data_IF_643270674133
#
_entry.id   IF_643270674133
#
_cell.length_a   1.000
_cell.length_b   1.000
_cell.length_c   1.000
_cell.angle_alpha   90.00
_cell.angle_beta   90.00
_cell.angle_gamma   90.00
#
_symmetry.space_group_name_H-M   'P 1'
#
loop_
_entity.id
_entity.type
_entity.pdbx_description
1 polymer ?
#
# COMPACT_ATOMS: atom_id res chain seq x y z
N UNK A 1 78.53 30.97 -22.27
CA UNK A 1 77.63 30.40 -22.06
C UNK A 1 76.68 30.00 -22.95
N UNK A 2 77.03 29.45 -24.41
CA UNK A 2 75.99 29.08 -25.02
C UNK A 2 74.38 29.27 -25.31
N UNK A 3 73.71 30.32 -26.15
CA UNK A 3 72.69 30.51 -27.42
C UNK A 3 71.25 30.25 -26.96
N UNK A 4 70.44 30.75 -27.58
CA UNK A 4 69.82 31.10 -28.85
C UNK A 4 68.65 29.77 -28.83
N UNK A 5 67.12 30.37 -29.30
CA UNK A 5 66.31 29.42 -29.73
C UNK A 5 64.93 29.28 -28.25
N UNK A 6 63.86 29.06 -29.01
CA UNK A 6 62.99 29.85 -29.80
C UNK A 6 61.26 29.04 -29.49
N UNK A 7 60.49 29.27 -29.80
CA UNK A 7 58.84 29.50 -29.80
C UNK A 7 59.12 27.69 -29.49
N UNK A 8 57.66 27.41 -28.70
CA UNK A 8 56.98 26.23 -28.93
C UNK A 8 56.06 26.36 -27.66
N UNK A 9 54.52 26.32 -28.09
CA UNK A 9 53.27 25.96 -27.37
C UNK A 9 53.12 24.89 -26.32
N UNK A 10 52.70 25.54 -25.17
CA UNK A 10 52.27 23.88 -25.25
C UNK A 10 51.19 24.12 -23.96
N UNK A 11 49.55 23.94 -24.24
CA UNK A 11 48.44 23.65 -23.63
C UNK A 11 48.81 23.93 -22.15
N UNK A 12 48.04 24.48 -21.92
CA UNK A 12 47.01 24.21 -20.45
C UNK A 12 46.31 23.40 -20.73
N UNK A 13 46.52 22.10 -20.09
CA UNK A 13 45.63 21.09 -19.81
C UNK A 13 44.83 21.70 -18.38
N UNK A 14 43.63 22.12 -18.83
CA UNK A 14 42.86 22.23 -17.42
C UNK A 14 41.95 20.94 -17.07
N UNK A 15 43.11 20.21 -16.13
CA UNK A 15 42.43 18.80 -15.66
C UNK A 15 40.91 19.29 -15.37
N UNK A 16 40.31 18.67 -16.57
CA UNK A 16 38.76 17.88 -15.90
C UNK A 16 38.65 17.62 -14.89
N UNK A 17 38.98 17.13 -13.73
CA UNK A 17 38.26 16.59 -12.76
C UNK A 17 37.35 16.14 -13.07
N UNK A 18 36.47 14.99 -14.45
CA UNK A 18 35.12 14.45 -14.13
C UNK A 18 34.84 14.30 -12.68
N UNK A 19 34.08 14.91 -11.68
CA UNK A 19 33.47 14.85 -11.15
C UNK A 19 32.47 13.78 -11.52
N UNK A 20 32.40 12.56 -11.62
CA UNK A 20 31.79 10.96 -11.77
C UNK A 20 30.43 11.46 -11.23
N UNK A 21 29.46 12.28 -11.80
CA UNK A 21 28.26 12.29 -11.33
C UNK A 21 27.48 11.30 -11.62
N UNK A 22 27.14 10.51 -10.43
CA UNK A 22 26.27 9.31 -10.38
C UNK A 22 25.21 9.26 -11.53
N UNK A 23 24.53 8.35 -11.65
CA UNK A 23 23.15 8.04 -12.68
C UNK A 23 22.17 8.55 -11.82
N UNK A 24 22.12 10.02 -11.04
CA UNK A 24 21.82 10.15 -9.56
C UNK A 24 20.13 11.25 -10.44
N UNK A 25 19.87 11.31 -10.89
CA UNK A 25 18.75 12.33 -11.88
C UNK A 25 17.76 11.94 -11.93
N UNK A 26 18.03 10.70 -12.63
CA UNK A 26 16.06 9.58 -12.84
C UNK A 26 15.37 9.51 -11.89
N UNK A 27 14.29 9.53 -11.71
CA UNK A 27 13.26 9.73 -10.72
C UNK A 27 13.04 8.08 -10.41
N UNK A 28 12.64 7.94 -9.38
CA UNK A 28 11.98 6.79 -8.60
C UNK A 28 10.38 6.90 -9.18
N UNK A 29 9.44 6.02 -9.70
CA UNK A 29 8.38 5.85 -10.19
C UNK A 29 7.52 4.84 -9.06
N UNK A 30 6.63 5.31 -8.77
CA UNK A 30 5.74 5.06 -7.58
C UNK A 30 4.23 5.24 -8.39
N UNK A 31 3.95 4.00 -8.12
CA UNK A 31 2.31 3.23 -8.64
C UNK A 31 1.48 3.09 -7.48
N UNK A 32 -0.04 3.63 -7.63
CA UNK A 32 -0.50 3.11 -7.20
C UNK A 32 -2.08 3.27 -8.18
N UNK A 33 -3.70 2.30 -7.71
CA UNK A 33 -4.79 2.27 -8.22
C UNK A 33 -4.95 3.90 -8.28
N UNK A 34 -4.77 4.38 -7.01
CA UNK A 34 -5.51 5.94 -6.54
C UNK A 34 -4.44 6.86 -5.71
N UNK A 35 -5.08 7.70 -4.84
CA UNK A 35 -4.47 8.05 -4.01
C UNK A 35 -3.82 7.89 -3.05
N UNK A 36 -4.78 6.60 -2.33
CA UNK A 36 -4.09 5.68 -1.32
C UNK A 36 -2.39 5.36 -1.30
N UNK A 37 -2.27 5.11 -2.32
CA UNK A 37 -0.31 4.77 -2.43
C UNK A 37 0.25 6.10 -2.24
N UNK A 38 -0.48 7.48 -1.71
CA UNK A 38 0.72 8.74 -0.87
C UNK A 38 1.03 8.00 0.16
N UNK A 39 0.35 6.98 0.75
CA UNK A 39 1.10 6.72 2.35
C UNK A 39 2.10 6.09 2.12
N UNK A 40 2.51 5.50 1.01
CA UNK A 40 4.13 4.93 0.84
C UNK A 40 5.10 5.52 0.40
N UNK A 41 3.98 6.62 -0.75
CA UNK A 41 4.81 7.76 -0.98
C UNK A 41 5.97 8.80 0.47
N UNK A 42 4.99 9.20 1.06
CA UNK A 42 5.13 9.83 2.41
C UNK A 42 6.00 8.81 3.43
N UNK A 43 5.79 8.10 3.38
CA UNK A 43 6.88 6.86 3.97
C UNK A 43 8.43 6.94 3.45
N UNK A 44 8.54 7.14 2.30
CA UNK A 44 9.53 7.05 1.97
C UNK A 44 9.87 8.63 1.49
N UNK A 45 9.27 9.76 1.69
CA UNK A 45 9.65 10.77 1.92
C UNK A 45 10.51 11.19 3.32
N UNK A 46 9.95 10.39 4.20
CA UNK A 46 9.83 10.67 5.70
C UNK A 46 10.91 10.01 6.28
N UNK A 47 11.10 8.94 5.36
CA UNK A 47 12.50 7.36 6.20
C UNK A 47 13.69 8.21 6.58
N UNK A 48 13.73 7.31 7.51
CA UNK A 48 15.26 8.30 8.08
C UNK A 48 15.55 6.19 9.34
N UNK A 49 15.60 5.49 8.41
CA UNK A 49 15.70 3.91 8.86
C UNK A 49 17.50 3.63 8.83
N UNK A 50 18.27 4.19 8.01
CA UNK A 50 19.08 4.11 8.41
C UNK A 50 20.56 5.18 8.05
N UNK A 51 21.90 4.80 8.06
CA UNK A 51 23.15 5.90 7.85
C UNK A 51 23.22 5.81 6.43
N UNK A 52 22.98 7.13 5.52
CA UNK A 52 23.05 7.11 4.55
C UNK A 52 24.49 7.30 3.43
N UNK A 53 25.34 7.20 4.96
CA UNK A 53 26.93 6.74 4.62
C UNK A 53 27.02 5.66 4.44
N UNK A 54 26.65 5.17 5.37
CA UNK A 54 27.28 3.76 5.50
C UNK A 54 26.37 2.53 4.85
N UNK A 55 24.85 2.93 4.77
CA UNK A 55 23.94 1.97 4.39
C UNK A 55 23.09 0.87 5.39
N UNK A 56 23.66 1.09 6.81
CA UNK A 56 23.68 -0.20 8.07
C UNK A 56 22.10 0.25 8.36
N UNK A 57 21.55 -0.29 9.38
CA UNK A 57 20.49 0.53 10.16
C UNK A 57 20.99 0.77 11.07
N UNK A 58 19.69 2.39 11.58
CA UNK A 58 19.83 3.35 12.17
C UNK A 58 19.99 4.37 11.86
N UNK A 59 19.07 5.62 12.11
CA UNK A 59 18.57 6.88 11.74
C UNK A 59 20.08 7.73 11.84
N UNK A 60 20.20 8.55 10.73
CA UNK A 60 21.14 9.64 10.80
C UNK A 60 21.07 10.91 10.93
N UNK A 61 19.40 11.33 10.88
CA UNK A 61 18.78 12.42 11.21
C UNK A 61 18.27 13.17 9.63
N UNK A 62 19.07 12.10 8.80
CA UNK A 62 18.44 13.14 6.86
C UNK A 62 17.79 12.16 6.43
N UNK A 63 16.42 12.03 6.05
CA UNK A 63 15.71 11.32 4.78
C UNK A 63 16.73 10.58 4.06
N UNK A 64 16.24 9.29 4.20
CA UNK A 64 16.94 7.71 3.49
C UNK A 64 16.62 8.50 2.27
N UNK A 65 16.02 8.85 1.69
CA UNK A 65 15.37 9.57 0.15
C UNK A 65 15.80 11.13 -0.30
N UNK A 66 16.87 11.77 0.73
CA UNK A 66 17.21 12.78 0.42
C UNK A 66 17.72 13.12 -0.77
N UNK A 67 17.33 13.80 -1.77
CA UNK A 67 17.87 14.14 -3.08
C UNK A 67 17.65 13.37 -4.33
N UNK A 68 16.67 12.56 -3.83
CA UNK A 68 15.62 11.80 -4.62
C UNK A 68 14.27 12.03 -5.79
N UNK A 69 13.99 11.85 -6.54
CA UNK A 69 13.23 12.78 -7.49
C UNK A 69 11.67 11.45 -7.90
N UNK A 70 10.88 11.51 -7.28
CA UNK A 70 9.26 11.05 -7.63
C UNK A 70 8.44 11.28 -8.71
N UNK A 71 8.64 10.02 -9.59
CA UNK A 71 7.27 10.63 -9.93
C UNK A 71 6.22 9.46 -10.17
N UNK A 72 5.07 9.89 -9.38
CA UNK A 72 3.81 9.11 -8.89
C UNK A 72 2.98 9.26 -9.72
N UNK A 73 2.13 7.73 -10.09
CA UNK A 73 1.20 7.83 -11.05
C UNK A 73 -0.22 7.41 -10.29
N UNK A 74 -0.98 7.93 -10.36
CA UNK A 74 -2.55 7.22 -9.74
C UNK A 74 -2.93 6.66 -11.01
N UNK A 75 -3.60 5.43 -11.36
CA UNK A 75 -5.07 5.32 -12.39
C UNK A 75 -6.33 5.53 -12.12
N UNK A 76 -6.54 6.64 -11.53
CA UNK A 76 -8.40 7.17 -10.83
C UNK A 76 -8.94 6.43 -11.90
N UNK A 77 -8.72 6.50 -13.55
CA UNK A 77 -9.53 6.03 -14.77
C UNK A 77 -10.16 4.53 -14.43
N UNK A 78 -9.49 3.60 -13.23
CA UNK A 78 -9.64 2.39 -13.59
C UNK A 78 -9.58 2.44 -11.79
N UNK A 79 -9.87 2.83 -11.10
CA UNK A 79 -10.35 2.41 -9.69
C UNK A 79 -11.65 2.06 -9.90
N UNK A 80 -12.02 1.58 -8.65
CA UNK A 80 -11.16 0.50 -7.53
C UNK A 80 -10.70 -0.81 -7.79
N UNK A 81 -9.03 -1.15 -7.96
CA UNK A 81 -8.85 -2.15 -8.45
C UNK A 81 -9.21 -3.53 -7.60
N UNK A 82 -9.63 -3.14 -6.58
CA UNK A 82 -9.51 -4.29 -5.63
C UNK A 82 -11.38 -5.02 -6.24
N UNK A 83 -11.93 -4.53 -6.88
CA UNK A 83 -13.16 -5.36 -7.20
C UNK A 83 -13.31 -6.14 -8.74
N UNK A 84 -12.25 -5.66 -9.51
CA UNK A 84 -11.87 -6.77 -10.61
C UNK A 84 -11.54 -7.70 -10.81
N UNK A 85 -11.17 -8.63 -10.20
CA UNK A 85 -11.17 -10.51 -9.78
C UNK A 85 -12.83 -10.89 -9.29
N UNK A 86 -13.37 -9.85 -8.57
CA UNK A 86 -14.80 -10.41 -8.59
C UNK A 86 -15.97 -10.55 -9.59
N UNK A 87 -15.19 -9.34 -10.70
CA UNK A 87 -16.19 -9.15 -12.25
C UNK A 87 -15.45 -10.12 -13.37
N UNK A 88 -14.40 -10.69 -12.62
CA UNK A 88 -13.87 -11.59 -13.63
C UNK A 88 -13.13 -10.98 -14.59
N UNK A 89 -12.17 -9.78 -13.89
CA UNK A 89 -11.67 -8.99 -15.23
C UNK A 89 -10.25 -8.86 -14.71
N UNK A 90 -9.59 -10.14 -13.98
CA UNK A 90 -8.31 -10.02 -13.84
C UNK A 90 -7.04 -9.90 -14.35
N UNK A 91 -7.52 -10.06 -16.18
CA UNK A 91 -6.69 -10.35 -17.39
C UNK A 91 -6.44 -8.70 -17.86
N UNK A 92 -7.49 -8.05 -17.66
CA UNK A 92 -7.83 -6.50 -18.05
C UNK A 92 -6.65 -5.46 -16.91
N UNK A 93 -7.33 -6.29 -15.39
CA UNK A 93 -6.52 -5.56 -15.04
C UNK A 93 -4.89 -5.16 -14.70
N UNK A 94 -4.21 -6.48 -14.88
CA UNK A 94 -3.05 -6.76 -15.41
C UNK A 94 -2.35 -6.25 -16.37
N UNK A 95 -3.39 -6.11 -17.45
CA UNK A 95 -3.04 -5.14 -18.65
C UNK A 95 -2.73 -3.69 -18.32
N UNK A 96 -3.81 -3.08 -17.49
CA UNK A 96 -3.93 -1.85 -17.47
C UNK A 96 -2.37 -1.80 -16.17
N UNK A 97 -2.21 -2.69 -14.88
CA UNK A 97 -1.09 -2.36 -14.30
C UNK A 97 0.32 -2.34 -15.51
N UNK A 98 0.51 -3.18 -16.33
CA UNK A 98 1.66 -3.23 -17.35
C UNK A 98 1.89 -2.12 -18.25
N UNK A 99 0.76 -1.47 -18.55
CA UNK A 99 0.62 0.14 -19.12
C UNK A 99 1.31 1.05 -18.15
N UNK A 100 0.30 1.30 -17.08
CA UNK A 100 1.03 2.45 -16.05
C UNK A 100 2.28 2.01 -15.64
N UNK A 101 2.95 0.70 -15.44
CA UNK A 101 4.36 0.71 -15.36
C UNK A 101 5.43 0.99 -16.03
N UNK A 102 4.83 0.21 -17.67
CA UNK A 102 5.70 0.77 -18.90
C UNK A 102 5.71 2.32 -19.03
N UNK A 103 4.77 3.27 -18.42
CA UNK A 103 4.62 4.40 -18.43
C UNK A 103 5.92 5.36 -18.17
N UNK A 104 5.87 4.81 -16.35
CA UNK A 104 6.80 5.13 -15.28
C UNK A 104 8.05 4.68 -15.83
N UNK A 105 8.67 3.39 -16.56
CA UNK A 105 9.93 2.81 -16.66
C UNK A 105 10.58 3.50 -17.76
N UNK A 106 9.89 4.19 -18.57
CA UNK A 106 9.89 4.47 -20.38
C UNK A 106 10.01 6.00 -20.63
N UNK A 107 10.77 7.02 -20.95
CA UNK A 107 10.44 8.08 -21.46
C UNK A 107 9.56 7.99 -22.45
N UNK A 108 8.43 9.15 -21.71
CA UNK A 108 6.95 9.39 -22.20
C UNK A 108 6.78 11.12 -22.95
N UNK A 109 6.59 11.23 -23.74
CA UNK A 109 6.61 12.48 -24.30
C UNK A 109 4.63 12.11 -24.33
N UNK A 110 4.33 13.39 -23.13
CA UNK A 110 2.68 14.28 -23.08
C UNK A 110 2.43 15.49 -23.28
N UNK A 111 1.27 15.42 -23.40
CA UNK A 111 0.54 16.93 -23.69
C UNK A 111 0.62 17.58 -22.39
N UNK A 112 0.53 18.47 -22.01
CA UNK A 112 -0.29 19.78 -21.04
C UNK A 112 -0.56 20.72 -21.80
N UNK A 113 -2.33 21.21 -21.38
CA UNK A 113 -2.56 22.53 -21.61
C UNK A 113 -2.02 23.38 -20.37
N UNK A 114 -1.71 24.36 -21.05
CA UNK A 114 -1.38 25.53 -20.50
C UNK A 114 -1.84 26.98 -21.02
N UNK A 115 -2.98 27.42 -19.84
CA UNK A 115 -4.16 28.29 -20.93
C UNK A 115 -4.71 27.39 -22.31
N UNK A 116 -4.64 28.47 -23.37
CA UNK A 116 -5.18 27.96 -24.34
C UNK A 116 -3.79 27.08 -25.54
N UNK A 117 -3.24 26.54 -24.82
CA UNK A 117 -2.00 25.87 -25.84
C UNK A 117 -1.84 24.49 -25.19
N UNK A 118 -1.28 23.74 -25.84
CA UNK A 118 -0.34 22.47 -25.36
C UNK A 118 0.73 22.34 -26.01
N UNK A 119 1.56 22.28 -24.80
CA UNK A 119 2.90 22.34 -25.05
C UNK A 119 3.21 20.63 -24.57
N UNK A 120 3.83 20.15 -25.47
CA UNK A 120 4.95 18.88 -25.31
C UNK A 120 5.83 18.75 -24.24
N UNK A 121 5.59 17.71 -23.05
CA UNK A 121 6.40 17.89 -22.29
C UNK A 121 7.19 16.35 -22.26
N UNK A 122 8.29 16.29 -21.82
CA UNK A 122 9.33 14.59 -21.73
C UNK A 122 8.83 14.38 -20.42
N UNK A 123 8.75 13.23 -20.09
CA UNK A 123 8.46 12.72 -18.70
C UNK A 123 9.68 11.40 -18.70
N UNK A 124 10.75 11.72 -18.01
CA UNK A 124 12.09 10.85 -17.48
C UNK A 124 11.77 9.20 -17.20
N UNK A 125 12.59 8.24 -17.88
CA UNK A 125 12.47 7.60 -17.21
C UNK A 125 12.67 6.92 -16.16
N UNK A 126 12.09 5.84 -15.26
CA UNK A 126 12.46 6.09 -13.77
C UNK A 126 13.48 4.79 -13.49
N UNK A 127 14.58 5.12 -12.59
CA UNK A 127 15.66 4.12 -12.07
C UNK A 127 15.20 2.99 -11.58
N UNK A 128 14.00 3.11 -10.62
CA UNK A 128 13.08 1.98 -9.73
C UNK A 128 11.86 1.79 -9.94
N UNK A 129 11.12 1.18 -9.75
CA UNK A 129 9.61 0.69 -9.66
C UNK A 129 9.15 0.72 -8.42
N UNK A 130 8.12 1.82 -7.32
CA UNK A 130 7.80 0.82 -6.42
C UNK A 130 6.12 1.09 -6.51
N UNK A 131 5.85 -0.78 -6.72
CA UNK A 131 4.17 -0.85 -6.91
C UNK A 131 3.42 -0.89 -5.06
N UNK A 132 3.23 0.95 -5.08
CA UNK A 132 2.59 0.62 -3.73
C UNK A 132 0.60 0.06 -3.47
N UNK A 133 0.37 -0.06 -4.49
CA UNK A 133 -1.09 -0.36 -4.55
C UNK A 133 -1.01 -2.14 -4.13
N UNK A 134 -1.52 -2.38 -2.99
CA UNK A 134 -1.58 -3.99 -2.13
C UNK A 134 -2.17 -4.49 -3.89
N UNK A 135 -3.43 -4.73 -4.46
CA UNK A 135 -3.91 -5.21 -5.65
C UNK A 135 -3.37 -5.56 -6.65
N UNK A 136 -2.46 -4.45 -6.94
CA UNK A 136 -1.53 -4.18 -8.59
C UNK A 136 -0.60 -5.56 -8.31
N UNK A 137 -0.13 -5.11 -6.30
CA UNK A 137 1.59 -5.62 -5.98
C UNK A 137 1.00 -7.48 -6.59
N UNK A 138 -0.31 -7.96 -5.87
CA UNK A 138 -1.03 -9.22 -5.19
C UNK A 138 -1.12 -9.91 -6.93
N UNK A 139 -1.50 -9.16 -7.99
CA UNK A 139 -1.57 -9.70 -9.18
C UNK A 139 -0.57 -9.65 -10.33
N UNK A 140 0.07 -8.65 -10.32
CA UNK A 140 1.29 -8.51 -11.10
C UNK A 140 2.40 -8.31 -10.83
N UNK A 141 2.90 -8.28 -9.62
CA UNK A 141 4.13 -8.52 -9.41
C UNK A 141 5.46 -8.31 -10.37
N UNK A 142 4.73 -10.06 -10.17
CA UNK A 142 5.80 -10.67 -11.23
C UNK A 142 5.68 -10.57 -12.50
N UNK A 143 4.52 -10.13 -13.39
CA UNK A 143 4.47 -9.75 -14.59
C UNK A 143 5.48 -8.41 -15.07
N UNK A 144 5.16 -7.61 -13.77
CA UNK A 144 5.89 -6.17 -13.96
C UNK A 144 7.42 -6.64 -13.71
N UNK A 145 7.84 -7.21 -12.95
CA UNK A 145 9.71 -7.58 -12.67
C UNK A 145 9.91 -7.97 -13.88
N UNK A 146 9.03 -9.05 -14.90
CA UNK A 146 9.11 -10.24 -15.66
C UNK A 146 9.72 -9.41 -17.00
N UNK A 147 9.14 -7.80 -16.90
CA UNK A 147 8.88 -6.83 -18.20
C UNK A 147 10.30 -5.93 -18.12
N UNK A 148 10.14 -5.47 -16.41
CA UNK A 148 11.19 -4.43 -16.27
C UNK A 148 12.06 -5.48 -16.89
N UNK A 149 12.65 -6.55 -16.57
CA UNK A 149 13.84 -7.35 -16.34
C UNK A 149 15.11 -7.25 -15.22
N UNK A 150 16.15 -7.73 -15.24
CA UNK A 150 16.83 -7.21 -13.95
C UNK A 150 17.93 -6.10 -13.75
N UNK A 151 17.29 -5.09 -14.61
CA UNK A 151 18.31 -4.08 -14.38
C UNK A 151 17.73 -2.66 -13.66
N UNK A 152 16.16 -2.88 -13.91
CA UNK A 152 15.32 -1.84 -12.73
C UNK A 152 14.43 -2.87 -11.89
N UNK A 153 15.06 -2.14 -10.79
CA UNK A 153 14.45 -2.92 -9.34
C UNK A 153 13.00 -2.65 -9.77
N UNK A 154 12.22 -3.31 -9.02
CA UNK A 154 10.77 -3.29 -8.67
C UNK A 154 10.56 -3.54 -7.60
N UNK A 155 9.92 -3.21 -6.22
CA UNK A 155 9.77 -3.49 -4.70
C UNK A 155 8.45 -3.15 -4.79
N UNK A 156 7.59 -4.40 -4.26
CA UNK A 156 5.82 -4.09 -4.08
C UNK A 156 5.61 -4.14 -2.49
N UNK A 157 4.33 -3.64 -2.21
CA UNK A 157 3.78 -3.86 -0.94
C UNK A 157 3.82 -5.11 -0.14
N UNK A 158 3.58 -6.31 -0.89
CA UNK A 158 3.27 -7.28 -0.05
C UNK A 158 4.74 -8.42 0.56
N UNK A 159 5.53 -8.49 -0.35
CA UNK A 159 6.77 -9.33 0.12
C UNK A 159 7.44 -8.11 1.32
N UNK A 160 7.36 -6.74 0.79
CA UNK A 160 7.69 -6.15 2.23
C UNK A 160 7.07 -6.25 3.75
N UNK A 161 5.51 -6.43 3.72
CA UNK A 161 4.69 -6.44 4.74
C UNK A 161 4.56 -8.00 5.23
N UNK A 162 4.61 -8.59 4.22
CA UNK A 162 5.66 -10.46 4.63
C UNK A 162 6.67 -10.81 5.16
N UNK A 163 7.55 -10.04 5.35
CA UNK A 163 9.22 -10.16 5.97
C UNK A 163 9.00 -9.49 6.89
N UNK A 164 7.87 -7.97 7.70
CA UNK A 164 8.13 -7.37 8.47
C UNK A 164 7.37 -8.37 9.81
N UNK A 165 6.26 -9.21 8.88
CA UNK A 165 5.02 -10.09 9.78
C UNK A 165 6.07 -11.47 10.26
N UNK A 166 6.70 -11.59 9.93
CA UNK A 166 7.82 -13.02 9.67
C UNK A 166 8.96 -12.57 10.51
N UNK A 167 9.56 -11.46 10.66
CA UNK A 167 10.45 -11.17 11.75
C UNK A 167 9.82 -11.06 13.31
N UNK A 168 8.36 -10.39 13.39
CA UNK A 168 7.95 -10.76 14.62
C UNK A 168 7.58 -12.40 14.70
N UNK A 169 6.95 -13.04 14.23
CA UNK A 169 6.75 -14.81 14.29
C UNK A 169 7.84 -15.32 14.66
N UNK A 170 9.01 -15.05 14.28
CA UNK A 170 10.48 -15.61 14.95
C UNK A 170 10.82 -15.64 16.24
N UNK A 171 10.35 -14.32 16.76
CA UNK A 171 9.71 -13.81 18.10
C UNK A 171 8.83 -14.57 19.20
N UNK A 172 8.04 -14.05 18.40
CA UNK A 172 6.32 -14.58 18.79
C UNK A 172 5.77 -15.72 18.10
N UNK A 173 5.14 -16.97 18.18
CA UNK A 173 4.36 -17.79 17.52
C UNK A 173 2.79 -17.39 17.42
N UNK A 174 2.20 -16.81 16.49
CA UNK A 174 0.35 -16.84 16.60
C UNK A 174 0.50 -16.49 15.11
N UNK A 175 -1.09 -16.39 15.52
CA UNK A 175 -1.88 -16.19 13.90
C UNK A 175 -1.34 -14.94 12.94
N UNK A 176 -1.34 -14.97 11.97
CA UNK A 176 -0.78 -13.88 11.03
C UNK A 176 -2.46 -13.54 10.37
N UNK A 177 -3.04 -12.74 10.74
CA UNK A 177 -4.15 -11.90 10.03
C UNK A 177 -3.39 -11.16 8.94
N UNK A 178 -4.62 -10.94 7.73
CA UNK A 178 -4.40 -10.63 6.73
C UNK A 178 -5.73 -9.21 6.15
N UNK A 179 -5.65 -8.31 6.47
CA UNK A 179 -6.60 -7.36 7.01
C UNK A 179 -6.31 -6.89 5.09
N UNK A 180 -7.41 -6.88 4.52
CA UNK A 180 -7.05 -6.25 2.82
C UNK A 180 -8.05 -5.86 2.10
N UNK A 181 -7.88 -5.40 0.79
CA UNK A 181 -9.29 -5.38 -0.27
C UNK A 181 -9.88 -6.62 -0.18
N UNK A 182 -10.67 -6.88 -0.47
CA UNK A 182 -11.27 -8.22 -0.83
C UNK A 182 -10.68 -8.90 -2.68
N UNK A 183 -10.24 -8.28 -3.24
CA UNK A 183 -9.43 -8.83 -4.54
C UNK A 183 -7.75 -8.96 -4.04
N UNK A 184 -7.42 -8.27 -3.29
CA UNK A 184 -5.67 -8.80 -2.40
C UNK A 184 -6.57 -9.96 -1.60
N UNK A 185 -7.32 -10.31 -0.89
CA UNK A 185 -8.02 -11.79 -0.48
C UNK A 185 -8.30 -12.51 -1.29
N UNK A 186 -8.42 -12.07 -2.34
CA UNK A 186 -9.42 -13.48 -3.26
C UNK A 186 -8.40 -13.59 -4.33
N UNK A 187 -6.99 -13.09 -4.48
CA UNK A 187 -5.63 -13.38 -5.56
C UNK A 187 -4.78 -14.36 -4.69
N UNK A 188 -5.19 -14.84 -2.84
CA UNK A 188 -4.39 -15.59 -2.03
C UNK A 188 -2.48 -14.83 -1.90
N UNK A 189 -2.30 -14.03 -2.63
CA UNK A 189 -0.84 -13.35 -2.57
C UNK A 189 -0.21 -12.78 -1.37
N UNK A 190 -1.31 -12.63 -0.30
CA UNK A 190 -0.41 -12.42 1.07
C UNK A 190 0.13 -13.91 1.51
N UNK A 191 -1.49 -14.88 1.71
CA UNK A 191 -0.66 -16.17 2.55
C UNK A 191 0.57 -16.97 1.21
N UNK A 192 0.58 -16.68 0.19
CA UNK A 192 1.38 -17.16 -0.85
C UNK A 192 2.85 -16.91 -0.38
N UNK A 193 2.55 -15.57 -0.34
CA UNK A 193 4.02 -14.65 -0.16
C UNK A 193 4.52 -15.43 1.49
N UNK A 194 3.95 -15.03 2.28
CA UNK A 194 3.48 -15.53 4.03
C UNK A 194 4.51 -16.71 3.96
N UNK A 195 4.15 -17.86 3.29
CA UNK A 195 4.40 -18.96 2.98
C UNK A 195 5.54 -19.75 1.87
N UNK A 196 5.66 -18.67 1.30
CA UNK A 196 7.13 -18.58 0.59
C UNK A 196 8.16 -18.39 1.65
N UNK A 197 8.10 -17.28 1.51
CA UNK A 197 9.25 -16.13 2.67
C UNK A 197 9.40 -17.04 3.97
N UNK A 198 8.22 -18.05 4.63
CA UNK A 198 8.65 -18.87 5.75
C UNK A 198 9.42 -20.02 5.85
N UNK A 199 8.72 -20.88 4.66
CA UNK A 199 10.08 -21.40 3.69
C UNK A 199 11.51 -21.78 3.85
N UNK A 200 11.69 -20.12 3.64
CA UNK A 200 13.06 -19.49 2.86
C UNK A 200 14.02 -19.13 4.32
N UNK A 201 13.04 -18.96 5.29
CA UNK A 201 13.32 -18.63 7.01
C UNK A 201 13.28 -20.15 7.39
N UNK A 202 13.30 -21.42 7.24
CA UNK A 202 13.03 -22.53 7.59
C UNK A 202 12.04 -22.19 9.26
N UNK A 203 10.77 -21.73 8.62
CA UNK A 203 9.52 -21.68 9.19
C UNK A 203 8.87 -23.03 9.31
N UNK A 204 8.22 -23.49 10.29
CA UNK A 204 6.92 -24.56 10.05
C UNK A 204 5.67 -23.93 9.08
N UNK A 205 4.72 -24.55 9.28
CA UNK A 205 3.73 -23.99 8.48
C UNK A 205 3.73 -22.68 9.11
N UNK A 206 2.76 -21.88 8.85
CA UNK A 206 2.23 -20.70 9.59
C UNK A 206 0.22 -20.45 9.93
N UNK A 207 0.49 -20.42 10.54
CA UNK A 207 -1.13 -19.82 11.08
C UNK A 207 -1.13 -18.74 10.56
N UNK A 208 -2.66 -18.38 9.31
CA UNK A 208 -2.72 -17.70 8.20
C UNK A 208 -3.93 -17.45 8.32
N UNK A 209 -4.72 -16.51 8.49
CA UNK A 209 -6.35 -16.37 8.44
C UNK A 209 -6.55 -14.58 7.62
N UNK A 210 -7.21 -14.68 6.60
CA UNK A 210 -7.57 -13.46 5.46
C UNK A 210 -9.04 -13.02 5.75
N UNK A 211 -8.96 -11.38 6.33
CA UNK A 211 -10.01 -10.98 6.00
C UNK A 211 -11.02 -9.80 4.81
N UNK A 212 -11.32 -9.37 4.06
CA UNK A 212 -11.64 -8.70 2.87
C UNK A 212 -12.72 -7.67 3.79
N UNK A 213 -11.74 -6.11 3.65
CA UNK A 213 -12.34 -4.91 4.30
C UNK A 213 -13.51 -4.50 3.28
N UNK A 214 -14.24 -5.06 2.64
CA UNK A 214 -15.36 -4.51 1.84
C UNK A 214 -15.70 -3.10 1.87
N UNK A 215 -15.78 -2.00 1.23
CA UNK A 215 -16.36 -1.01 1.45
C UNK A 215 -15.28 -0.09 2.68
N UNK A 216 -14.47 -0.60 3.13
CA UNK A 216 -13.67 0.12 4.24
C UNK A 216 -13.27 1.41 3.32
N UNK A 217 -12.28 0.51 2.39
CA UNK A 217 -11.11 1.77 1.73
C UNK A 217 -12.46 3.13 0.73
N UNK A 218 -13.31 2.35 0.47
CA UNK A 218 -14.82 3.43 -0.21
C UNK A 218 -14.88 4.31 0.82
N UNK A 219 -15.39 4.10 1.93
CA UNK A 219 -15.66 4.70 3.29
C UNK A 219 -15.03 5.57 3.48
N UNK A 220 -13.44 5.27 3.91
CA UNK A 220 -12.30 6.03 3.62
C UNK A 220 -12.25 7.56 2.64
N UNK A 221 -12.83 6.91 1.45
CA UNK A 221 -12.47 8.09 0.30
C UNK A 221 -13.54 9.08 0.42
N UNK A 222 -14.86 8.30 0.88
CA UNK A 222 -15.94 9.14 1.09
C UNK A 222 -16.85 8.85 0.20
N UNK A 223 -16.91 7.97 -1.03
CA UNK A 223 -17.41 7.28 -1.93
C UNK A 223 -18.93 7.05 -1.67
N UNK A 224 -19.77 7.46 -2.34
CA UNK A 224 -21.30 8.10 -1.80
C UNK A 224 -21.74 6.87 -1.71
N UNK A 225 -21.31 5.47 -2.63
CA UNK A 225 -21.82 4.34 -2.68
C UNK A 225 -21.69 3.62 -1.24
N UNK A 226 -20.97 4.29 -0.32
CA UNK A 226 -20.76 3.21 1.36
C UNK A 226 -20.38 4.34 2.20
N UNK A 227 -20.28 5.86 1.78
CA UNK A 227 -20.67 6.54 2.90
C UNK A 227 -21.23 8.06 2.59
N UNK A 228 -22.32 8.80 3.32
CA UNK A 228 -22.79 9.77 2.79
C UNK A 228 -22.65 11.01 3.98
N UNK A 229 -22.02 12.05 4.20
CA UNK A 229 -22.05 12.95 5.07
C UNK A 229 -23.37 13.68 5.40
N UNK A 230 -24.70 13.64 4.58
CA UNK A 230 -25.54 14.82 4.78
C UNK A 230 -27.03 13.76 5.17
N UNK A 231 -26.85 12.29 5.35
CA UNK A 231 -28.08 11.45 5.43
C UNK A 231 -28.21 11.13 6.50
N UNK A 232 -29.52 11.06 6.75
CA UNK A 232 -29.96 10.20 8.44
C UNK A 232 -30.81 9.03 8.39
N UNK A 233 -30.82 8.35 6.73
CA UNK A 233 -31.71 7.63 6.63
C UNK A 233 -30.85 6.03 6.08
N UNK A 234 -31.32 5.08 5.77
CA UNK A 234 -30.70 3.85 4.58
C UNK A 234 -31.25 4.64 3.49
N UNK A 235 -30.19 4.19 2.41
CA UNK A 235 -30.11 4.11 0.80
C UNK A 235 -30.67 3.36 0.25
N UNK A 236 -31.15 3.17 -0.62
CA UNK A 236 -31.26 2.06 -1.76
C UNK A 236 -29.82 1.89 -2.77
N UNK A 237 -29.13 2.75 -3.26
CA UNK A 237 -27.83 2.87 -3.60
C UNK A 237 -27.02 2.33 -3.03
N UNK A 238 -26.56 1.91 -1.33
CA UNK A 238 -25.48 1.76 -0.77
C UNK A 238 -25.53 0.55 -1.10
N UNK A 239 -23.61 0.40 -1.06
CA UNK A 239 -23.46 -1.49 -1.27
C UNK A 239 -22.53 -1.78 -0.60
N UNK A 240 -22.37 -1.12 1.03
CA UNK A 240 -21.82 -1.97 1.94
C UNK A 240 -22.38 -2.90 2.58
N UNK A 241 -21.73 -3.30 4.21
CA UNK A 241 -22.37 -4.38 4.82
C UNK A 241 -23.92 -3.67 5.46
N UNK A 242 -24.52 -4.42 5.31
CA UNK A 242 -26.04 -3.95 5.75
C UNK A 242 -27.03 -5.21 6.08
N UNK A 243 -28.16 -4.84 6.98
CA UNK A 243 -28.90 -6.32 7.39
C UNK A 243 -28.99 -6.98 6.11
N UNK A 244 -29.59 -6.42 4.77
CA UNK A 244 -29.90 -7.16 3.47
C UNK A 244 -29.03 -7.74 2.75
N UNK A 245 -27.94 -7.32 2.87
CA UNK A 245 -26.90 -7.54 2.03
C UNK A 245 -26.40 -9.19 2.05
N UNK A 246 -26.63 -9.90 0.97
CA UNK A 246 -26.66 -11.55 1.14
C UNK A 246 -24.56 -11.82 1.18
N UNK A 247 -24.04 -10.93 0.70
CA UNK A 247 -22.66 -11.58 0.69
C UNK A 247 -21.78 -10.53 1.90
N UNK A 248 -22.69 -9.67 2.06
CA UNK A 248 -22.03 -8.80 3.58
C UNK A 248 -23.09 -8.76 4.76
N UNK A 249 -23.60 -9.51 4.97
CA UNK A 249 -24.51 -9.59 6.21
C UNK A 249 -24.32 -8.95 7.26
N UNK A 250 -24.96 -7.82 7.75
CA UNK A 250 -24.65 -8.00 9.42
C UNK A 250 -25.38 -8.63 10.46
N UNK A 251 -24.75 -9.05 10.81
CA UNK A 251 -25.23 -10.65 12.15
C UNK A 251 -26.12 -9.88 13.31
N UNK A 252 -27.50 -10.10 13.28
CA UNK A 252 -28.40 -8.89 14.27
C UNK A 252 -27.76 -9.58 15.60
N UNK A 253 -27.30 -11.32 15.79
CA UNK A 253 -27.29 -12.07 16.67
C UNK A 253 -25.82 -11.25 17.56
N UNK A 254 -24.93 -10.63 16.57
CA UNK A 254 -23.83 -9.76 17.51
C UNK A 254 -23.32 -8.37 17.27
N UNK A 255 -24.56 -7.66 17.12
CA UNK A 255 -24.94 -6.34 17.24
C UNK A 255 -24.68 -6.07 18.46
N UNK A 256 -24.50 -6.74 20.04
CA UNK A 256 -23.76 -6.08 20.97
C UNK A 256 -22.24 -6.11 21.19
N UNK A 257 -21.75 -7.06 20.21
CA UNK A 257 -20.41 -7.44 19.79
C UNK A 257 -19.77 -6.20 18.67
N UNK A 258 -20.26 -5.88 17.89
CA UNK A 258 -20.32 -5.10 17.02
C UNK A 258 -20.01 -3.94 17.84
N UNK A 259 -20.90 -2.86 18.42
CA UNK A 259 -21.27 -1.76 19.03
C UNK A 259 -20.87 -0.72 18.43
N UNK A 260 -21.67 -0.75 17.34
CA UNK A 260 -21.36 0.16 16.40
C UNK A 260 -21.76 1.56 16.84
N UNK A 261 -21.01 2.65 16.52
CA UNK A 261 -20.59 4.37 16.51
C UNK A 261 -22.30 4.47 15.74
N UNK A 262 -23.41 4.67 16.81
CA UNK A 262 -24.68 5.30 16.34
C UNK A 262 -24.52 7.07 16.61
N UNK A 263 -24.25 7.23 16.77
CA UNK A 263 -24.08 9.14 16.82
C UNK A 263 -23.98 9.62 15.95
N UNK A 264 -24.46 11.00 15.80
CA UNK A 264 -24.18 11.49 14.12
C UNK A 264 -23.85 11.19 13.05
N UNK A 265 -25.01 10.08 12.65
CA UNK A 265 -25.36 9.40 11.43
C UNK A 265 -24.02 8.39 11.21
N UNK A 266 -23.49 8.47 12.01
CA UNK A 266 -22.25 6.74 11.68
C UNK A 266 -22.75 5.61 11.64
N UNK A 267 -24.19 5.37 11.89
CA UNK A 267 -24.72 4.15 11.35
C UNK A 267 -26.44 4.62 11.52
N UNK A 268 -27.00 3.93 10.15
CA UNK A 268 -28.13 4.35 9.39
C UNK A 268 -29.17 3.23 9.80
N UNK A 269 -30.63 3.48 10.58
CA UNK A 269 -31.44 2.22 10.64
C UNK A 269 -32.38 2.85 10.10
N UNK A 270 -33.49 2.26 9.75
CA UNK A 270 -35.37 2.20 9.58
C UNK A 270 -35.57 1.44 10.56
N UNK A 271 -36.56 2.22 10.94
CA UNK A 271 -37.15 1.22 12.18
C UNK A 271 -38.66 0.52 12.37
N UNK A 272 -38.87 -0.22 12.42
CA UNK A 272 -40.28 -0.27 12.08
C UNK A 272 -41.68 -0.14 13.78
N UNK A 273 -42.50 -0.02 13.34
CA UNK A 273 -43.20 0.31 14.67
C UNK A 273 -43.18 -0.11 15.70
N UNK A 274 -42.87 -1.29 15.45
CA UNK A 274 -42.17 -1.42 17.41
C UNK A 274 -40.61 -1.21 18.10
N UNK A 275 -40.12 0.13 16.79
CA UNK A 275 -38.52 0.42 17.24
C UNK A 275 -37.18 -0.90 16.65
N UNK A 276 -37.99 -1.76 16.22
CA UNK A 276 -37.07 -2.65 15.85
C UNK A 276 -36.21 -2.08 14.08
N UNK A 277 -35.27 -2.21 14.44
CA UNK A 277 -34.43 -1.76 12.90
C UNK A 277 -33.94 -2.64 12.09
N UNK A 278 -35.13 -2.39 10.76
CA UNK A 278 -35.46 -3.42 9.72
C UNK A 278 -34.07 -3.45 9.05
N UNK A 279 -33.87 -2.59 8.94
CA UNK A 279 -32.09 -2.19 7.96
C UNK A 279 -31.33 -1.21 8.39
N UNK A 280 -30.05 -1.77 8.30
CA UNK A 280 -29.02 -1.15 9.09
C UNK A 280 -27.75 -0.74 7.89
N UNK A 281 -27.27 0.40 8.11
CA UNK A 281 -26.45 0.41 6.89
C UNK A 281 -25.13 1.62 7.60
N UNK A 282 -23.57 0.69 7.24
CA UNK A 282 -22.94 1.74 7.99
C UNK A 282 -22.43 2.70 7.15
N UNK A 283 -22.42 4.06 7.88
CA UNK A 283 -21.81 5.40 7.41
C UNK A 283 -20.85 6.16 8.19
N UNK A 284 -19.69 5.00 8.60
CA UNK A 284 -18.50 5.74 8.97
C UNK A 284 -17.52 4.56 8.90
N UNK A 285 -16.25 5.13 8.74
CA UNK A 285 -15.25 3.48 8.66
C UNK A 285 -14.45 3.04 9.68
N UNK A 286 -15.10 3.84 11.02
CA UNK A 286 -15.06 3.16 11.90
C UNK A 286 -15.62 1.97 12.68
N UNK A 287 -17.20 1.68 11.59
CA UNK A 287 -18.32 1.00 12.07
C UNK A 287 -17.65 -0.48 10.62
N UNK A 288 -17.00 0.03 10.04
CA UNK A 288 -16.60 -0.63 8.71
C UNK A 288 -15.42 -1.40 9.55
N UNK A 289 -14.41 -1.00 10.20
CA UNK A 289 -13.52 -2.22 11.17
C UNK A 289 -14.11 -2.65 11.81
N UNK A 290 -14.75 -2.22 12.64
CA UNK A 290 -15.89 -2.95 13.49
C UNK A 290 -16.40 -4.14 13.15
N UNK A 291 -17.10 -4.33 11.82
CA UNK A 291 -17.57 -5.25 11.05
C UNK A 291 -16.89 -6.02 10.93
N UNK A 292 -15.29 -5.79 9.89
CA UNK A 292 -14.22 -6.44 9.34
C UNK A 292 -13.32 -7.20 10.57
N UNK A 293 -13.00 -6.82 11.56
CA UNK A 293 -12.72 -7.06 13.06
C UNK A 293 -13.54 -8.39 13.57
N UNK A 294 -14.86 -7.99 13.79
CA UNK A 294 -15.35 -9.30 14.02
C UNK A 294 -16.17 -9.63 13.36
N UNK A 295 -15.97 -9.73 12.16
CA UNK A 295 -16.09 -10.94 11.10
C UNK A 295 -14.92 -11.91 11.40
N UNK A 296 -13.41 -11.55 10.79
CA UNK A 296 -12.40 -12.29 11.29
C UNK A 296 -12.47 -13.21 12.43
N UNK A 297 -12.34 -12.49 13.85
CA UNK A 297 -12.48 -13.16 14.77
C UNK A 297 -13.39 -14.47 14.67
N UNK A 298 -14.80 -14.11 14.64
CA UNK A 298 -15.95 -15.02 14.42
C UNK A 298 -15.40 -15.98 13.60
N UNK A 299 -14.98 -15.81 12.01
CA UNK A 299 -14.68 -16.86 11.71
C UNK A 299 -13.27 -18.05 12.40
N UNK A 300 -12.34 -16.93 13.11
CA UNK A 300 -11.29 -17.81 13.74
C UNK A 300 -12.07 -18.78 14.86
N UNK A 301 -12.75 -18.35 15.61
CA UNK A 301 -13.78 -19.26 16.66
C UNK A 301 -14.21 -20.95 15.90
N UNK A 302 -14.77 -20.19 14.49
CA UNK A 302 -15.68 -21.06 14.14
C UNK A 302 -14.60 -21.78 13.40
N UNK A 303 -13.56 -21.91 12.60
CA UNK A 303 -12.50 -22.66 12.06
C UNK A 303 -11.76 -23.05 13.32
N UNK A 304 -12.23 -23.05 14.10
CA UNK A 304 -10.89 -23.27 15.49
C UNK A 304 -9.35 -22.96 15.58
N UNK A 305 -9.17 -21.92 15.01
CA UNK A 305 -7.66 -21.54 15.27
C UNK A 305 -7.04 -21.77 16.60
N UNK A 306 -6.04 -22.22 16.57
CA UNK A 306 -5.39 -23.24 17.87
C UNK A 306 -3.85 -22.10 17.94
N UNK A 307 -4.10 -20.93 17.64
CA UNK A 307 -3.42 -19.86 18.08
C UNK A 307 -3.62 -18.47 18.02
N UNK A 308 -3.30 -17.70 19.00
CA UNK A 308 -4.01 -16.11 18.79
C UNK A 308 -3.71 -15.27 17.32
N UNK A 309 -4.33 -14.20 17.09
CA UNK A 309 -4.01 -13.94 16.43
C UNK A 309 -3.32 -12.63 16.96
N UNK A 310 -2.13 -12.25 16.76
CA UNK A 310 -1.01 -11.76 17.27
C UNK A 310 -0.66 -10.45 16.54
N UNK A 311 -0.51 -10.70 14.99
CA UNK A 311 0.24 -9.92 14.09
C UNK A 311 -1.45 -9.80 13.16
N UNK A 312 -1.37 -8.67 12.42
CA UNK A 312 -2.59 -7.82 11.63
C UNK A 312 -1.56 -7.02 10.81
N UNK A 313 -1.65 -7.62 9.46
CA UNK A 313 -0.94 -7.20 8.00
C UNK A 313 -2.49 -6.02 7.62
N UNK A 314 -2.15 -4.81 7.58
CA UNK A 314 -2.74 -3.63 6.73
C UNK A 314 -2.74 -3.66 5.33
N UNK A 315 -3.51 -5.07 4.61
CA UNK A 315 -3.09 -5.17 3.77
C UNK A 315 -3.58 -4.12 2.39
N UNK A 316 -4.21 -2.65 2.31
CA UNK A 316 -4.62 -2.01 1.88
C UNK A 316 -3.76 -0.37 2.33
N UNK A 317 -3.41 0.22 0.41
CA UNK A 317 -2.93 1.38 1.52
C UNK A 317 -4.09 2.97 2.35
N UNK A 318 -4.63 2.25 2.57
CA UNK A 318 -6.03 3.20 3.35
C UNK A 318 -5.91 3.29 4.69
N UNK A 319 -5.79 1.34 4.70
CA UNK A 319 -6.05 1.20 6.61
C UNK A 319 -5.03 1.84 7.29
N UNK A 320 -3.96 2.28 6.74
CA UNK A 320 -2.97 2.77 7.87
C UNK A 320 -3.49 3.90 8.72
N UNK A 321 -4.31 4.92 8.05
CA UNK A 321 -4.93 5.77 8.39
C UNK A 321 -5.71 5.53 9.67
N UNK A 322 -6.18 4.61 9.85
CA UNK A 322 -6.72 3.86 10.53
C UNK A 322 -6.44 3.00 11.67
N UNK A 323 -4.99 3.01 12.06
CA UNK A 323 -4.25 2.15 12.70
C UNK A 323 -4.41 2.15 14.22
N UNK A 324 -4.79 3.37 14.38
CA UNK A 324 -5.23 3.64 16.00
C UNK A 324 -6.66 2.94 16.24
N UNK A 325 -7.98 3.23 15.12
CA UNK A 325 -9.02 2.62 15.08
C UNK A 325 -8.89 0.91 15.15
N UNK A 326 -8.41 0.50 14.68
CA UNK A 326 -7.93 -1.11 14.57
C UNK A 326 -7.48 -1.43 15.79
N UNK A 327 -6.33 -0.69 16.29
CA UNK A 327 -5.80 -1.07 17.75
C UNK A 327 -6.42 -0.66 18.91
N UNK A 328 -7.79 0.12 18.96
CA UNK A 328 -8.93 0.55 19.72
C UNK A 328 -9.88 -0.76 19.54
N UNK A 329 -10.28 -1.06 18.52
CA UNK A 329 -11.09 -1.92 18.46
C UNK A 329 -10.59 -3.60 18.41
N UNK A 330 -9.34 -3.55 18.45
CA UNK A 330 -9.36 -5.11 18.75
C UNK A 330 -8.59 -5.11 20.12
N UNK A 331 -8.43 -3.91 21.16
CA UNK A 331 -8.47 -4.16 22.45
C UNK A 331 -9.81 -4.32 22.82
N UNK A 332 -10.43 -3.66 22.58
CA UNK A 332 -12.38 -3.89 22.94
C UNK A 332 -12.41 -5.02 22.97
N UNK A 333 -12.30 -5.74 21.78
CA UNK A 333 -12.79 -6.98 21.02
C UNK A 333 -12.15 -8.31 22.09
N UNK A 334 -10.58 -7.74 22.50
CA UNK A 334 -9.67 -8.79 24.02
C UNK A 334 -10.48 -8.90 25.29
N UNK A 335 -11.24 -7.67 25.04
CA UNK A 335 -11.83 -7.23 26.62
C UNK A 335 -13.33 -7.28 26.54
N UNK A 336 -13.79 -7.41 25.45
CA UNK A 336 -15.51 -8.13 25.76
C UNK A 336 -15.99 -9.02 26.29
N UNK A 337 -17.05 -9.34 26.47
CA UNK A 337 -17.18 -10.22 27.66
C UNK A 337 -18.98 -10.62 27.22
N UNK A 338 -19.12 -11.96 26.78
CA UNK A 338 -20.73 -12.11 26.93
C UNK A 338 -20.73 -13.13 28.03
N UNK A 339 -21.97 -13.99 28.25
CA UNK A 339 -22.63 -14.51 29.55
C UNK A 339 -21.73 -15.60 29.62
N UNK A 340 -20.65 -16.15 28.59
CA UNK A 340 -19.50 -17.00 28.57
C UNK A 340 -18.28 -16.89 29.11
N UNK A 341 -18.11 -15.47 29.22
CA UNK A 341 -16.67 -14.53 29.89
C UNK A 341 -15.93 -14.28 28.65
N UNK A 342 -15.24 -14.03 28.55
CA UNK A 342 -13.92 -13.61 27.37
C UNK A 342 -14.31 -13.85 26.59
N UNK A 343 -14.98 -13.23 25.18
CA UNK A 343 -15.53 -14.14 23.83
C UNK A 343 -13.94 -14.43 23.31
N UNK A 344 -13.43 -13.67 23.03
CA UNK A 344 -12.14 -13.56 22.07
C UNK A 344 -10.93 -13.97 22.41
N UNK A 345 -10.61 -14.22 24.07
CA UNK A 345 -9.25 -14.28 24.75
C UNK A 345 -8.63 -15.33 24.13
N UNK A 346 -9.67 -16.97 23.67
CA UNK A 346 -9.00 -17.77 23.05
C UNK A 346 -7.97 -17.70 21.69
N UNK A 347 -8.38 -16.71 20.86
CA UNK A 347 -8.41 -16.33 19.69
C UNK A 347 -7.36 -15.19 19.29
N UNK A 348 -7.33 -14.35 20.22
CA UNK A 348 -6.84 -13.18 20.22
C UNK A 348 -6.01 -12.88 21.18
N UNK A 349 -4.94 -12.33 20.63
CA UNK A 349 -4.16 -12.26 21.78
C UNK A 349 -3.92 -10.54 22.65
N UNK A 350 -3.05 -10.21 23.94
CA UNK A 350 -3.40 -9.04 24.54
C UNK A 350 -2.74 -7.65 24.01
N UNK A 351 -1.76 -8.43 22.95
CA UNK A 351 -1.23 -7.29 21.55
C UNK A 351 -0.97 -7.73 20.65
N UNK A 352 -1.42 -7.26 19.19
CA UNK A 352 -1.58 -7.77 17.86
C UNK A 352 -0.77 -6.46 17.30
N UNK A 353 0.95 -7.00 16.62
CA UNK A 353 0.98 -6.50 16.12
C UNK A 353 1.01 -5.97 14.95
N UNK A 354 0.71 -4.63 14.47
CA UNK A 354 0.12 -3.97 13.31
C UNK A 354 1.42 -3.55 12.03
N UNK A 355 1.52 -4.25 11.01
CA UNK A 355 2.13 -4.25 10.60
C UNK A 355 1.87 -3.25 9.37
N UNK A 356 2.31 -2.32 8.93
CA UNK A 356 1.92 -1.41 8.11
C UNK A 356 3.04 -1.45 6.53
N UNK A 357 2.09 -2.22 5.73
CA UNK A 357 3.50 -2.35 4.40
C UNK A 357 4.04 -1.28 4.22
N UNK A 358 3.23 0.18 3.79
CA UNK A 358 4.18 1.24 3.40
C UNK A 358 5.02 1.73 4.07
N UNK A 359 5.52 1.20 5.32
CA UNK A 359 6.57 2.22 5.80
C UNK A 359 7.96 0.89 5.53
N UNK A 360 7.35 -0.35 5.78
CA UNK A 360 8.66 -1.00 5.21
C UNK A 360 8.60 -1.36 3.69
N UNK A 361 8.13 -1.08 2.77
CA UNK A 361 7.98 -0.74 1.14
C UNK A 361 9.29 0.28 1.33
N UNK A 362 9.23 1.11 2.09
CA UNK A 362 10.02 2.21 1.88
C UNK A 362 11.48 1.52 2.22
N UNK A 363 11.38 1.03 3.10
CA UNK A 363 13.31 0.24 3.51
C UNK A 363 13.25 -0.37 2.67
N UNK A 364 12.40 -1.63 2.22
CA UNK A 364 12.89 -2.21 1.03
C UNK A 364 13.58 -1.32 -0.01
N UNK A 365 12.45 -0.51 -0.84
CA UNK A 365 12.93 0.67 -1.73
C UNK A 365 14.54 1.06 -1.46
N UNK A 366 14.59 1.51 -0.20
CA UNK A 366 15.90 2.28 0.34
C UNK A 366 17.27 1.30 0.12
N UNK A 367 17.00 0.00 -0.09
CA UNK A 367 17.87 -0.89 -0.05
C UNK A 367 18.28 -1.46 -1.02
N UNK A 368 16.91 -1.22 -1.86
CA UNK A 368 17.32 -1.75 -3.36
C UNK A 368 18.01 -0.59 -4.24
N UNK A 369 17.50 0.70 -4.01
CA UNK A 369 18.26 1.85 -4.08
C UNK A 369 19.61 1.93 -4.36
N UNK A 370 20.13 1.76 -3.06
CA UNK A 370 21.41 1.46 -2.67
C UNK A 370 22.29 0.35 -3.79
N UNK A 371 21.70 -0.10 -3.74
CA UNK A 371 22.27 -1.56 -4.48
C UNK A 371 22.40 -1.54 -6.21
N UNK A 372 21.60 -0.36 -7.11
CA UNK A 372 21.68 0.02 -8.25
C UNK A 372 23.48 0.56 -8.39
N UNK A 373 23.48 -0.58 -9.73
CA UNK A 373 25.16 0.33 -10.35
C UNK A 373 25.01 1.69 -10.61
N UNK A 374 26.33 2.18 -9.91
CA UNK A 374 26.46 3.58 -10.91
C UNK A 374 26.74 3.27 -12.28
N UNK A 375 25.55 4.16 -12.67
CA UNK A 375 25.61 4.40 -14.15
C UNK A 375 26.45 5.69 -14.61
N UNK A 376 27.13 5.72 -15.61
CA UNK A 376 28.05 6.32 -16.07
C UNK A 376 26.98 7.44 -16.72
N UNK A 377 26.88 8.93 -16.59
CA UNK A 377 25.89 9.70 -17.29
C UNK A 377 26.59 9.85 -18.88
N UNK A 378 26.28 8.99 -19.82
CA UNK A 378 26.54 9.74 -21.17
C UNK A 378 25.14 10.10 -21.62
N UNK A 379 24.90 11.00 -21.74
CA UNK A 379 23.98 12.16 -21.72
C UNK A 379 24.44 13.46 -21.41
N UNK A 380 24.78 14.50 -23.21
CA UNK A 380 25.06 15.48 -23.03
C UNK A 380 24.19 16.57 -23.59
N UNK A 381 22.85 15.88 -22.96
CA UNK A 381 21.58 17.03 -23.63
C UNK A 381 21.37 17.82 -22.62
N UNK A 382 20.93 19.30 -22.57
CA UNK A 382 20.05 19.76 -21.37
C UNK A 382 18.78 19.30 -20.46
N UNK A 383 19.36 18.87 -19.61
CA UNK A 383 18.51 17.82 -18.85
C UNK A 383 17.68 18.94 -17.94
N UNK A 384 16.51 19.13 -18.18
CA UNK A 384 15.61 20.05 -17.87
C UNK A 384 15.76 19.82 -16.10
N UNK A 385 16.11 20.73 -15.33
CA UNK A 385 15.71 20.72 -14.13
C UNK A 385 14.77 19.56 -13.48
N UNK A 386 14.96 18.48 -13.20
CA UNK A 386 13.91 17.11 -12.38
C UNK A 386 13.23 17.50 -11.89
N UNK A 387 11.86 17.39 -11.69
CA UNK A 387 10.93 17.65 -10.12
C UNK A 387 10.51 16.98 -10.11
N UNK A 388 9.50 16.67 -8.95
CA UNK A 388 8.81 15.66 -8.53
C UNK A 388 7.34 16.03 -9.24
N UNK A 389 7.07 15.07 -10.25
CA UNK A 389 5.55 15.22 -11.24
C UNK A 389 4.63 13.64 -10.30
N UNK A 390 3.38 14.49 -10.67
CA UNK A 390 1.96 13.85 -10.18
C UNK A 390 1.44 13.46 -11.75
N UNK A 391 1.69 12.22 -11.61
CA UNK A 391 0.32 11.54 -13.07
C UNK A 391 -1.06 11.08 -12.29
N UNK A 392 -1.98 11.71 -12.96
CA UNK A 392 -3.21 10.96 -12.97
C UNK A 392 -4.26 10.71 -13.99
N UNK A 393 -4.30 9.17 -14.51
CA UNK A 393 -5.49 9.17 -15.30
C UNK A 393 -6.59 9.27 -14.89
N UNK A 394 -7.26 10.51 -15.40
CA UNK A 394 -9.08 10.18 -15.37
C UNK A 394 -9.29 9.50 -16.68
N UNK A 395 -11.19 9.29 -16.30
CA UNK A 395 -11.89 8.94 -17.59
C UNK A 395 -12.25 9.46 -18.34
#
# INVERSE_FOLDING_TARGET
MIKILARLSLLLLFGLQILVVRGQHQPIGVFDSGTGGLTVLEAMLNLDAFNNKTGKPGADGIPDFRGEHFNYLADQANMPYGNYAAEGKTDFLKEQILKCMTFLAKDTFYQKRIADRYINYQKANAKMLVVACNTATAYALNDIKNLMGPTIPVVGVIDAGCKAALRFQEKEKGTIGVFATVGTVASNGYPKALEQLGASLSMGKLSIVSQGGYGLAESIDRDWSFLADQVSKPRVDYKGPSLSNTKYPIDPALTSVYRFVSTGNSLLCEYDDKGKCTEMQLNDPVNYVRYHLVTLLEKMKKEHYALPLNTLILGCTHYPFLRDTISSVLKELYDFKDENGYRYRGVLALKVELIDPAIETAKEAYLALRNLPERSSASTGSISPQQDAFFIAVP
#
